data_IF_784872861776
#
_entry.id   IF_784872861776
#
_cell.length_a   1.000
_cell.length_b   1.000
_cell.length_c   1.000
_cell.angle_alpha   90.00
_cell.angle_beta   90.00
_cell.angle_gamma   90.00
#
_symmetry.space_group_name_H-M   'P 1'
#
loop_
_entity.id
_entity.type
_entity.pdbx_description
1 polymer ?
#
# COMPACT_ATOMS: atom_id res chain seq x y z
N UNK A 1 3.26 8.07 -25.72
CA UNK A 1 3.42 7.59 -24.66
C UNK A 1 3.85 8.98 -23.16
N UNK A 2 2.34 9.42 -22.37
CA UNK A 2 2.39 10.25 -21.83
C UNK A 2 1.94 9.83 -20.45
N UNK A 3 2.47 10.58 -18.98
CA UNK A 3 1.71 10.01 -17.77
C UNK A 3 2.14 10.93 -16.96
N UNK A 4 0.73 11.16 -16.84
CA UNK A 4 0.19 12.00 -15.66
C UNK A 4 0.26 11.09 -14.31
N UNK A 5 1.41 11.63 -13.67
CA UNK A 5 1.26 10.86 -11.95
C UNK A 5 0.75 11.66 -11.13
N UNK A 6 0.51 11.45 -9.82
CA UNK A 6 0.02 12.16 -8.24
C UNK A 6 -1.07 13.04 -9.15
N UNK A 7 -1.89 12.50 -9.77
CA UNK A 7 -2.83 13.92 -10.12
C UNK A 7 -4.18 14.22 -9.22
N UNK A 8 -3.65 14.67 -8.11
CA UNK A 8 -4.93 14.57 -7.22
C UNK A 8 -5.69 15.53 -6.81
N UNK A 9 -5.04 17.08 -7.61
CA UNK A 9 -5.58 18.48 -7.12
C UNK A 9 -6.69 18.56 -8.23
N UNK A 10 -7.91 18.79 -7.88
CA UNK A 10 -9.35 18.83 -8.11
C UNK A 10 -9.83 20.04 -9.07
N UNK A 11 -8.88 21.20 -8.87
CA UNK A 11 -8.44 22.13 -9.36
C UNK A 11 -8.05 22.72 -10.92
N UNK A 12 -7.22 21.38 -10.86
CA UNK A 12 -6.21 21.24 -12.13
C UNK A 12 -6.98 20.46 -13.51
N UNK A 13 -7.44 21.12 -14.15
CA UNK A 13 -8.28 20.72 -15.70
C UNK A 13 -7.18 20.16 -16.36
N UNK A 14 -6.95 18.81 -16.53
CA UNK A 14 -6.17 17.90 -17.17
C UNK A 14 -6.29 18.33 -19.30
N UNK A 15 -7.72 18.03 -19.16
CA UNK A 15 -7.81 18.36 -20.68
C UNK A 15 -6.61 19.22 -21.53
N UNK A 16 -6.34 20.60 -21.03
CA UNK A 16 -5.65 21.34 -21.13
C UNK A 16 -3.60 20.99 -21.32
N UNK A 17 -3.62 20.07 -20.89
CA UNK A 17 -2.39 19.44 -21.54
C UNK A 17 -2.44 18.26 -22.27
N UNK A 18 -3.26 17.24 -22.35
CA UNK A 18 -3.76 16.82 -23.70
C UNK A 18 -3.07 17.31 -24.66
N UNK A 19 -1.98 16.06 -25.68
CA UNK A 19 -1.93 16.92 -26.80
C UNK A 19 -2.63 16.52 -28.06
N UNK A 20 -2.99 17.38 -28.90
CA UNK A 20 -4.21 17.48 -29.91
C UNK A 20 -3.14 16.41 -30.97
N UNK A 21 -3.46 15.16 -30.99
CA UNK A 21 -2.98 14.12 -31.47
C UNK A 21 -4.33 12.82 -31.83
N UNK A 22 -4.32 12.34 -33.04
CA UNK A 22 -4.99 11.08 -32.68
C UNK A 22 -4.28 9.65 -32.47
N UNK A 23 -3.42 9.42 -31.93
CA UNK A 23 -2.31 8.16 -31.84
C UNK A 23 -1.63 8.73 -30.06
N UNK A 24 -1.41 7.42 -29.97
CA UNK A 24 -0.87 7.11 -28.54
C UNK A 24 -1.24 6.94 -27.08
N UNK A 25 -1.17 6.82 -26.23
CA UNK A 25 -1.69 6.71 -24.85
C UNK A 25 -1.32 7.83 -24.07
N UNK A 26 -2.57 7.62 -22.78
CA UNK A 26 -2.11 8.77 -21.79
C UNK A 26 -2.58 7.72 -20.73
N UNK A 27 -1.35 8.18 -19.91
CA UNK A 27 -1.87 6.99 -18.53
C UNK A 27 -1.91 8.30 -16.90
N UNK A 28 -2.98 7.81 -16.45
CA UNK A 28 -3.49 9.23 -15.35
C UNK A 28 -3.39 7.86 -14.10
N UNK A 29 -2.29 8.86 -12.88
CA UNK A 29 -2.59 8.15 -11.21
C UNK A 29 -2.94 9.03 -11.10
N UNK A 30 -4.22 8.66 -9.98
CA UNK A 30 -4.59 9.94 -9.02
C UNK A 30 -5.65 8.98 -8.00
N UNK A 31 -5.41 9.77 -6.76
CA UNK A 31 -6.27 8.85 -5.65
C UNK A 31 -7.54 9.67 -5.48
N UNK A 32 -8.04 10.60 -6.50
CA UNK A 32 -8.86 11.60 -6.65
C UNK A 32 -10.10 11.23 -7.90
N UNK A 33 -11.01 10.09 -7.01
CA UNK A 33 -12.14 9.59 -7.97
C UNK A 33 -12.60 11.13 -9.32
N UNK A 34 -12.50 12.00 -9.05
CA UNK A 34 -12.59 12.77 -10.14
C UNK A 34 -12.36 12.63 -11.37
N UNK A 35 -10.85 11.96 -11.48
CA UNK A 35 -10.54 12.18 -13.01
C UNK A 35 -11.03 10.74 -13.43
N UNK A 36 -11.86 10.27 -13.02
CA UNK A 36 -12.10 9.09 -13.86
C UNK A 36 -13.29 9.87 -15.43
N UNK A 37 -13.26 11.33 -15.32
CA UNK A 37 -14.11 12.26 -16.09
C UNK A 37 -13.27 12.04 -17.37
N UNK A 38 -11.61 11.63 -17.06
CA UNK A 38 -10.99 12.00 -18.39
C UNK A 38 -10.86 10.59 -18.95
N UNK A 39 -11.26 9.31 -18.31
CA UNK A 39 -11.73 8.27 -18.99
C UNK A 39 -12.48 7.67 -18.41
N UNK A 40 -13.58 7.51 -18.80
CA UNK A 40 -15.15 7.26 -17.77
C UNK A 40 -15.10 5.69 -18.02
N UNK A 41 -14.66 5.20 -19.20
CA UNK A 41 -14.74 3.87 -19.73
C UNK A 41 -13.06 2.84 -19.43
N UNK A 42 -12.00 3.63 -19.17
CA UNK A 42 -10.82 3.06 -19.48
C UNK A 42 -10.07 3.62 -18.35
N UNK A 43 -10.42 2.92 -16.76
CA UNK A 43 -9.94 3.51 -15.60
C UNK A 43 -9.91 2.24 -15.30
N UNK A 44 -8.65 1.82 -14.20
CA UNK A 44 -8.84 0.72 -12.84
C UNK A 44 -8.35 0.96 -11.79
N UNK A 45 -9.52 0.40 -10.57
CA UNK A 45 -9.27 0.89 -9.86
C UNK A 45 -7.85 -0.44 -8.89
N UNK A 46 -6.92 0.14 -8.41
CA UNK A 46 -5.95 -0.57 -7.68
C UNK A 46 -6.57 -0.86 -6.52
N UNK A 47 -6.68 -1.95 -5.99
CA UNK A 47 -7.51 -2.54 -4.89
C UNK A 47 -5.99 -3.43 -4.26
N UNK A 48 -6.65 -3.70 -2.87
CA UNK A 48 -5.79 -4.13 -1.99
C UNK A 48 -5.11 -5.51 -2.16
N UNK A 49 -4.12 -5.93 -2.11
CA UNK A 49 -3.29 -6.94 -2.24
C UNK A 49 -4.62 -8.55 -1.55
N UNK A 50 -4.71 -9.14 -2.40
CA UNK A 50 -4.75 -10.83 -1.76
C UNK A 50 -4.24 -11.67 -0.70
N UNK A 51 -4.80 -12.07 0.34
CA UNK A 51 -3.81 -12.40 1.24
C UNK A 51 -2.45 -13.55 0.68
N UNK A 52 -2.66 -13.97 -0.45
CA UNK A 52 -1.57 -14.80 -1.07
C UNK A 52 -1.06 -14.00 -1.20
N UNK A 53 -0.53 -13.03 -2.28
CA UNK A 53 0.05 -12.29 -2.61
C UNK A 53 0.88 -11.39 -1.50
N UNK A 54 0.07 -10.50 -0.65
CA UNK A 54 0.25 -9.99 0.72
C UNK A 54 1.51 -10.84 1.53
N UNK A 55 1.55 -12.11 1.34
CA UNK A 55 1.87 -13.06 1.82
C UNK A 55 3.44 -13.59 1.51
N UNK A 56 3.05 -13.29 0.27
CA UNK A 56 4.49 -13.91 -0.75
C UNK A 56 5.46 -12.37 -0.87
N UNK A 57 4.95 -11.28 -0.67
CA UNK A 57 5.40 -10.15 -0.42
C UNK A 57 5.88 -9.75 0.46
N UNK A 58 5.39 -10.13 1.84
CA UNK A 58 6.01 -9.61 2.82
C UNK A 58 7.09 -10.81 3.00
N UNK A 59 7.19 -12.58 2.72
CA UNK A 59 8.23 -13.49 2.80
C UNK A 59 9.75 -13.00 1.70
N UNK A 60 8.97 -12.27 0.57
CA UNK A 60 10.62 -11.72 -0.55
C UNK A 60 11.07 -10.61 0.00
N UNK A 61 9.99 -9.51 0.73
CA UNK A 61 10.75 -8.47 1.53
C UNK A 61 11.28 -8.25 2.92
N UNK A 62 11.04 -9.38 3.58
CA UNK A 62 11.43 -9.91 4.91
C UNK A 62 12.94 -10.83 4.51
N UNK A 63 13.29 -11.95 3.37
CA UNK A 63 14.07 -12.60 3.32
C UNK A 63 14.18 -13.68 3.70
N UNK A 64 12.48 -14.02 4.37
CA UNK A 64 12.52 -15.51 4.80
C UNK A 64 11.57 -16.56 4.04
N UNK A 65 12.22 -17.91 3.52
CA UNK A 65 11.59 -18.05 3.09
C UNK A 65 11.29 -19.47 3.92
N UNK A 66 11.65 -19.89 4.91
CA UNK A 66 11.53 -20.78 5.80
C UNK A 66 10.84 -20.53 7.12
N UNK A 67 9.94 -21.09 7.29
CA UNK A 67 9.15 -20.40 9.11
C UNK A 67 8.85 -21.66 9.74
N UNK A 68 8.77 -21.87 10.78
CA UNK A 68 7.94 -22.51 11.72
C UNK A 68 6.12 -22.38 11.40
N UNK A 69 6.02 -22.86 12.29
CA UNK A 69 3.97 -22.89 11.65
C UNK A 69 3.75 -21.73 12.76
N UNK A 70 4.44 -21.29 13.88
CA UNK A 70 4.07 -20.17 14.76
C UNK A 70 4.36 -19.00 14.27
N UNK A 71 5.34 -18.84 13.44
CA UNK A 71 5.97 -17.34 12.34
C UNK A 71 4.95 -17.37 11.18
N UNK A 72 4.87 -18.56 10.97
CA UNK A 72 3.87 -18.25 9.29
C UNK A 72 2.37 -18.23 9.84
N UNK A 73 2.15 -18.48 11.42
CA UNK A 73 0.80 -17.66 11.49
C UNK A 73 0.93 -15.93 12.02
N UNK A 74 1.97 -15.79 12.55
CA UNK A 74 2.05 -14.35 12.96
C UNK A 74 2.35 -13.72 11.71
N UNK A 75 3.20 -14.08 10.52
CA UNK A 75 3.25 -13.25 9.19
C UNK A 75 1.90 -13.26 8.76
N UNK A 76 0.80 -14.19 8.84
CA UNK A 76 -0.49 -14.10 8.36
C UNK A 76 -1.19 -13.07 8.84
N UNK A 77 -1.14 -13.02 9.89
CA UNK A 77 -1.79 -12.06 10.77
C UNK A 77 -1.14 -10.61 10.52
N UNK A 78 -0.05 -10.52 10.36
CA UNK A 78 0.97 -9.22 10.37
C UNK A 78 0.39 -8.80 8.84
N UNK A 79 0.30 -9.24 7.96
CA UNK A 79 -0.36 -8.74 6.90
C UNK A 79 -1.61 -8.50 6.81
N UNK A 80 -2.39 -9.20 7.79
CA UNK A 80 -3.81 -8.39 8.15
C UNK A 80 -3.96 -7.39 8.47
N UNK A 81 -2.90 -6.87 9.94
CA UNK A 81 -3.13 -6.02 10.48
C UNK A 81 -2.41 -4.85 9.45
N UNK A 82 -1.63 -5.19 8.58
CA UNK A 82 -1.55 -3.94 7.46
C UNK A 82 -2.73 -4.07 6.28
N UNK A 83 -3.38 -4.13 6.63
CA UNK A 83 -4.56 -4.20 5.73
C UNK A 83 -4.41 -4.29 4.02
N UNK A 84 -3.48 -5.38 4.12
CA UNK A 84 -2.96 -5.93 2.38
C UNK A 84 -2.54 -4.53 1.73
N UNK A 85 -1.76 -3.98 2.32
CA UNK A 85 -1.36 -2.94 1.69
C UNK A 85 0.16 -3.21 0.84
N UNK A 86 0.01 -2.88 -0.20
CA UNK A 86 1.47 -3.30 -0.83
C UNK A 86 2.43 -2.85 0.10
N UNK A 87 2.68 -1.52 0.19
CA UNK A 87 3.65 -0.31 1.07
C UNK A 87 3.95 -1.02 2.11
N UNK A 88 3.08 -0.85 3.03
CA UNK A 88 2.67 -1.17 4.39
C UNK A 88 3.74 -2.41 4.27
N UNK A 89 2.75 -3.24 3.58
CA UNK A 89 3.94 -4.87 3.96
C UNK A 89 5.25 -4.88 3.56
N UNK A 90 5.72 -4.71 2.55
CA UNK A 90 7.24 -4.16 1.85
C UNK A 90 8.38 -3.34 3.06
N UNK A 91 7.19 -2.53 3.45
CA UNK A 91 8.12 -1.02 4.78
C UNK A 91 8.62 -2.72 5.84
N UNK A 92 7.69 -3.19 6.63
CA UNK A 92 7.46 -3.90 7.43
C UNK A 92 8.55 -5.21 7.38
N UNK A 93 8.38 -5.49 5.94
CA UNK A 93 9.25 -7.01 5.41
C UNK A 93 10.87 -6.16 5.54
N UNK A 94 11.09 -4.83 4.81
CA UNK A 94 12.44 -4.09 5.06
C UNK A 94 12.94 -4.41 6.62
N UNK A 95 12.08 -3.86 7.30
CA UNK A 95 12.61 -4.24 8.47
C UNK A 95 12.88 -5.21 9.58
N UNK A 96 11.95 -6.14 8.74
CA UNK A 96 12.39 -7.53 9.24
C UNK A 96 13.57 -8.27 8.91
N UNK A 97 13.77 -7.65 7.56
CA UNK A 97 14.83 -8.00 7.09
C UNK A 97 16.30 -7.19 7.45
N UNK A 98 16.31 -6.04 7.55
CA UNK A 98 17.34 -5.39 8.41
C UNK A 98 17.50 -6.06 9.55
N UNK A 99 16.44 -6.31 10.31
CA UNK A 99 16.68 -6.92 11.66
C UNK A 99 16.24 -8.38 12.11
N UNK A 100 17.14 -9.20 11.24
CA UNK A 100 17.22 -10.79 11.16
C UNK A 100 16.65 -11.39 12.69
N UNK A 101 16.96 -10.48 13.92
CA UNK A 101 16.82 -11.18 15.09
C UNK A 101 15.65 -11.03 15.46
N UNK A 102 14.83 -10.04 14.85
CA UNK A 102 13.16 -9.81 15.56
C UNK A 102 11.92 -10.98 14.42
N UNK A 103 11.15 -11.30 15.09
CA UNK A 103 10.12 -12.31 14.40
C UNK A 103 9.26 -11.85 14.30
N UNK A 104 8.87 -12.38 13.36
CA UNK A 104 7.06 -11.88 13.26
C UNK A 104 6.34 -11.51 14.03
N UNK A 105 6.04 -12.29 14.77
CA UNK A 105 5.58 -12.20 16.23
C UNK A 105 5.77 -11.03 16.94
N UNK A 106 6.92 -10.63 17.49
CA UNK A 106 7.70 -9.60 17.72
C UNK A 106 7.66 -8.29 17.14
N UNK A 107 7.39 -7.77 15.97
CA UNK A 107 7.22 -7.36 15.50
C UNK A 107 5.55 -6.73 15.07
N UNK A 108 4.92 -8.00 15.19
CA UNK A 108 3.17 -7.63 15.35
C UNK A 108 2.90 -7.27 16.53
N UNK A 109 3.74 -7.87 17.64
CA UNK A 109 3.18 -7.45 18.95
C UNK A 109 3.61 -5.66 19.09
N UNK A 110 4.80 -5.38 18.79
CA UNK A 110 5.01 -3.89 19.06
C UNK A 110 4.11 -2.79 17.40
N UNK A 111 3.94 -3.56 16.78
CA UNK A 111 3.12 -2.83 15.68
C UNK A 111 1.80 -2.80 16.55
N UNK A 112 0.91 -3.72 16.78
CA UNK A 112 -0.22 -3.62 17.76
C UNK A 112 0.10 -2.83 18.66
N UNK A 113 0.68 -2.22 19.41
CA UNK A 113 0.67 -1.54 20.64
C UNK A 113 1.40 0.23 20.33
N UNK A 114 1.82 -0.12 18.61
CA UNK A 114 2.27 1.51 18.50
C UNK A 114 1.03 2.04 17.89
N UNK A 115 0.52 1.23 17.00
CA UNK A 115 -0.93 1.14 16.47
C UNK A 115 -2.11 1.93 17.77
N UNK A 116 -1.91 1.28 18.55
CA UNK A 116 -3.04 1.85 19.96
C UNK A 116 -3.10 2.89 20.31
N UNK A 117 -1.30 2.91 20.58
CA UNK A 117 -0.84 4.47 20.98
C UNK A 117 -1.01 5.74 20.29
N UNK A 118 -0.74 5.64 19.07
CA UNK A 118 -1.07 6.78 17.95
C UNK A 118 -2.73 6.78 17.95
N UNK A 119 -3.58 5.69 17.78
CA UNK A 119 -5.00 5.97 17.89
C UNK A 119 -5.40 6.96 19.28
N UNK A 120 -5.04 6.67 20.40
CA UNK A 120 -5.19 7.37 21.18
C UNK A 120 -4.80 8.52 21.57
N UNK A 121 -3.99 9.11 21.21
CA UNK A 121 -3.13 10.18 20.86
C UNK A 121 -4.00 11.17 20.00
N UNK A 122 -4.69 10.49 18.81
CA UNK A 122 -5.40 11.44 17.88
C UNK A 122 -7.05 11.35 18.81
N UNK A 123 -7.32 10.44 19.36
CA UNK A 123 -8.46 10.70 19.88
C UNK A 123 -8.60 11.76 21.13
N UNK A 124 -7.54 12.16 21.57
CA UNK A 124 -7.25 13.29 22.66
C UNK A 124 -6.66 14.28 22.26
N UNK A 125 -6.17 14.77 21.34
CA UNK A 125 -6.54 15.74 20.39
C UNK A 125 -7.30 16.52 19.59
N UNK A 126 -8.68 15.81 19.38
CA UNK A 126 -10.07 16.54 18.80
C UNK A 126 -11.21 16.23 19.77
N UNK A 127 -10.29 16.49 21.41
CA UNK A 127 -11.47 17.04 22.04
C UNK A 127 -11.18 18.12 22.57
#
# INVERSE_FOLDING_TARGET
LMIFDNSDNPDLDLWKFFPVCSHGNIFIRSQNKACIKYAPENFYRVEEMSNEESFSVLLKASHRFHLSEAEHAAARELIRELSHLALAIVQAGGYLNHHQHVKFCQYLESFKQDKSRYLRKISVRFR
#
